data_IF_327084003052
#
_entry.id   IF_327084003052
#
_cell.length_a   1.000
_cell.length_b   1.000
_cell.length_c   1.000
_cell.angle_alpha   90.00
_cell.angle_beta   90.00
_cell.angle_gamma   90.00
#
_symmetry.space_group_name_H-M   'P 1'
#
loop_
_entity.id
_entity.type
_entity.pdbx_description
1 polymer ?
#
# COMPACT_ATOMS: atom_id res chain seq x y z
N UNK A 1 -10.10 35.67 18.66
CA UNK A 1 -8.73 34.96 17.97
C UNK A 1 -9.31 34.01 16.68
N UNK A 2 -8.71 34.93 15.50
CA UNK A 2 -9.28 34.41 14.32
C UNK A 2 -7.98 33.80 14.39
N UNK A 3 -8.23 31.94 14.34
CA UNK A 3 -7.57 31.09 13.82
C UNK A 3 -7.14 31.24 12.03
N UNK A 4 -6.10 31.49 11.64
CA UNK A 4 -5.68 31.56 10.55
C UNK A 4 -5.56 30.09 9.63
N UNK A 5 -6.19 30.32 8.49
CA UNK A 5 -6.32 29.02 7.74
C UNK A 5 -5.14 29.04 7.26
N UNK A 6 -4.73 27.68 7.34
CA UNK A 6 -2.92 27.40 6.48
C UNK A 6 -3.17 27.92 4.39
N UNK A 7 -2.32 28.08 4.05
CA UNK A 7 -2.16 28.12 2.78
C UNK A 7 -3.33 27.04 2.15
N UNK A 8 -4.25 27.81 1.13
CA UNK A 8 -4.84 27.08 0.41
C UNK A 8 -4.01 26.10 -0.64
N UNK A 9 -4.00 24.75 -0.89
CA UNK A 9 -3.43 24.23 -1.62
C UNK A 9 -3.45 24.37 -3.50
N UNK A 10 -2.94 24.07 -3.99
CA UNK A 10 -3.35 24.54 -5.47
C UNK A 10 -4.59 23.76 -6.14
N UNK A 11 -4.56 22.65 -5.39
CA UNK A 11 -6.07 22.09 -5.67
C UNK A 11 -7.47 22.84 -5.02
N UNK A 12 -7.08 23.38 -4.06
CA UNK A 12 -8.24 24.03 -3.29
C UNK A 12 -8.46 25.51 -3.93
N UNK A 13 -7.57 26.08 -4.57
CA UNK A 13 -7.64 27.15 -5.48
C UNK A 13 -7.60 26.72 -6.71
N UNK A 14 -7.76 25.74 -7.55
CA UNK A 14 -8.78 25.20 -8.65
C UNK A 14 -9.73 24.63 -8.52
N UNK A 15 -10.48 24.24 -7.18
CA UNK A 15 -11.65 24.33 -7.12
C UNK A 15 -12.46 25.07 -7.04
N UNK A 16 -11.79 26.26 -6.18
CA UNK A 16 -12.58 27.15 -5.79
C UNK A 16 -12.66 28.37 -7.09
N UNK A 17 -11.95 28.74 -7.71
CA UNK A 17 -11.90 29.33 -9.20
C UNK A 17 -13.33 28.14 -9.83
N UNK A 18 -13.67 27.17 -9.64
CA UNK A 18 -13.97 26.71 -10.68
C UNK A 18 -15.64 26.51 -9.90
N UNK A 19 -15.85 25.87 -8.58
CA UNK A 19 -16.96 25.99 -8.12
C UNK A 19 -17.76 28.26 -7.92
N UNK A 20 -16.87 29.32 -7.94
CA UNK A 20 -16.99 30.64 -7.86
C UNK A 20 -17.49 30.56 -9.86
N UNK A 21 -17.18 29.88 -10.68
CA UNK A 21 -17.56 30.34 -12.05
C UNK A 21 -18.97 29.61 -11.98
N UNK A 22 -19.27 28.58 -11.50
CA UNK A 22 -20.62 27.85 -11.76
C UNK A 22 -21.73 28.59 -11.10
N UNK A 23 -21.26 29.13 -9.48
CA UNK A 23 -21.86 29.73 -8.81
C UNK A 23 -22.60 31.35 -9.56
N UNK A 24 -21.72 32.03 -10.48
CA UNK A 24 -22.15 33.27 -11.29
C UNK A 24 -22.66 32.76 -12.10
N UNK A 25 -22.76 31.81 -13.01
CA UNK A 25 -23.44 30.90 -14.32
C UNK A 25 -24.80 31.01 -13.37
N UNK A 26 -25.31 29.94 -12.25
CA UNK A 26 -26.79 29.82 -11.30
C UNK A 26 -27.30 30.81 -10.90
N UNK A 27 -26.64 32.04 -10.36
CA UNK A 27 -27.00 33.24 -10.38
C UNK A 27 -27.53 34.16 -11.33
N UNK A 28 -27.02 33.87 -12.65
CA UNK A 28 -27.40 34.63 -13.82
C UNK A 28 -28.22 33.92 -14.34
N UNK A 29 -28.20 32.65 -14.55
CA UNK A 29 -29.41 31.51 -15.23
C UNK A 29 -31.07 31.71 -14.49
N UNK A 30 -30.81 31.72 -13.29
CA UNK A 30 -31.77 31.81 -12.29
C UNK A 30 -32.51 33.07 -11.88
N UNK A 31 -31.93 34.17 -12.15
CA UNK A 31 -32.22 35.54 -12.35
C UNK A 31 -32.29 36.01 -10.91
N UNK A 32 -31.57 34.39 -9.89
CA UNK A 32 -31.37 34.73 -8.02
C UNK A 32 -30.44 35.97 -7.91
N UNK A 33 -30.00 37.19 -6.64
CA UNK A 33 -29.25 37.75 -6.25
C UNK A 33 -28.63 36.52 -4.85
N UNK A 34 -27.34 37.25 -5.15
CA UNK A 34 -26.40 36.87 -3.87
C UNK A 34 -27.70 36.82 -2.31
N UNK A 35 -27.96 38.51 -2.94
CA UNK A 35 -28.82 38.76 -0.92
C UNK A 35 -29.88 37.56 -0.95
N UNK A 36 -30.34 37.34 -1.58
CA UNK A 36 -31.70 36.36 -1.69
C UNK A 36 -31.16 34.55 -1.07
N UNK A 37 -29.44 34.55 -1.74
CA UNK A 37 -28.96 33.38 -1.74
C UNK A 37 -28.33 33.20 -0.06
N UNK A 38 -28.30 34.55 0.59
CA UNK A 38 -27.67 34.69 1.89
C UNK A 38 -29.30 34.56 2.78
N UNK A 39 -30.05 35.15 2.53
CA UNK A 39 -31.48 35.33 3.35
C UNK A 39 -31.85 33.87 3.16
N UNK A 40 -32.25 32.88 2.32
CA UNK A 40 -32.48 31.76 2.09
C UNK A 40 -31.92 30.57 2.52
N UNK A 41 -30.76 30.71 2.62
CA UNK A 41 -29.98 29.73 2.97
C UNK A 41 -29.22 30.00 4.27
N UNK A 42 -29.07 30.89 5.30
CA UNK A 42 -28.81 31.63 6.00
C UNK A 42 -27.42 31.60 6.12
N UNK A 43 -27.00 31.17 4.76
CA UNK A 43 -25.13 31.75 4.77
C UNK A 43 -24.84 33.27 4.83
N UNK A 44 -24.11 33.97 5.56
CA UNK A 44 -23.42 35.44 5.69
C UNK A 44 -23.20 35.67 4.43
N UNK A 45 -23.87 36.74 3.78
CA UNK A 45 -23.46 37.60 2.74
C UNK A 45 -21.68 37.82 2.74
N UNK A 46 -21.52 38.09 3.51
CA UNK A 46 -19.58 37.43 3.55
C UNK A 46 -18.66 36.47 3.14
N UNK A 47 -19.45 35.42 3.80
CA UNK A 47 -19.25 34.21 3.11
C UNK A 47 -19.46 33.32 1.99
N UNK A 48 -20.47 33.88 1.21
CA UNK A 48 -21.11 33.87 -0.22
C UNK A 48 -20.19 34.44 -0.79
N UNK A 49 -19.85 35.97 -0.59
CA UNK A 49 -18.62 36.62 -1.28
C UNK A 49 -17.99 35.79 -1.66
N UNK A 50 -17.06 35.31 -0.20
CA UNK A 50 -15.57 34.43 -0.64
C UNK A 50 -15.91 33.34 -1.59
N UNK A 51 -16.89 32.58 -1.57
CA UNK A 51 -17.45 31.66 -2.72
C UNK A 51 -17.29 31.81 -4.08
N UNK A 52 -18.08 33.21 -4.49
CA UNK A 52 -18.28 33.90 -5.57
C UNK A 52 -17.20 34.30 -6.12
N UNK A 53 -16.24 34.74 -5.05
CA UNK A 53 -14.77 36.03 -5.60
C UNK A 53 -13.63 34.15 -6.07
N UNK A 54 -13.95 33.21 -5.74
CA UNK A 54 -13.10 32.17 -5.42
C UNK A 54 -12.06 32.38 -4.25
N UNK A 55 -12.17 32.82 -3.15
CA UNK A 55 -11.63 32.93 -2.46
C UNK A 55 -11.69 32.33 -1.20
N UNK A 56 -12.32 31.68 -1.14
CA UNK A 56 -13.03 30.19 -0.09
C UNK A 56 -13.78 29.25 -0.78
N UNK A 57 -13.68 27.84 0.05
CA UNK A 57 -14.40 26.84 -0.87
C UNK A 57 -15.68 26.97 0.70
N UNK A 58 -17.00 26.62 -0.13
CA UNK A 58 -18.02 26.05 0.75
C UNK A 58 -17.41 24.61 1.38
N UNK A 59 -18.36 24.43 2.68
CA UNK A 59 -17.95 23.26 2.95
C UNK A 59 -19.41 23.02 2.55
N UNK A 60 -18.99 21.27 3.08
CA UNK A 60 -20.11 20.30 2.35
C UNK A 60 -21.38 20.75 2.83
N UNK A 61 -22.28 20.84 3.87
CA UNK A 61 -23.33 21.52 4.56
C UNK A 61 -23.85 23.11 4.19
N UNK A 62 -23.02 24.16 3.73
CA UNK A 62 -23.40 24.76 2.62
C UNK A 62 -23.75 24.66 1.07
N UNK A 63 -22.54 23.98 0.66
CA UNK A 63 -22.82 23.53 -0.37
C UNK A 63 -24.12 22.48 -0.75
N UNK A 64 -24.90 21.42 0.03
CA UNK A 64 -26.18 21.23 -0.10
C UNK A 64 -26.91 22.23 0.26
N UNK A 65 -27.09 23.60 1.20
CA UNK A 65 -27.79 24.30 1.06
C UNK A 65 -28.03 25.48 -0.21
N UNK A 66 -26.87 25.47 -0.83
CA UNK A 66 -26.91 26.32 -2.28
C UNK A 66 -27.79 25.12 -3.16
N UNK A 67 -27.16 24.04 -3.39
CA UNK A 67 -27.68 23.30 -4.33
C UNK A 67 -29.33 23.01 -4.32
N UNK A 68 -29.89 22.99 -2.65
CA UNK A 68 -31.24 23.16 -2.35
C UNK A 68 -31.87 24.55 -3.35
N UNK A 69 -31.02 25.55 -2.93
CA UNK A 69 -32.00 26.54 -3.38
C UNK A 69 -31.44 27.31 -4.86
N UNK A 70 -30.57 26.60 -5.60
CA UNK A 70 -31.02 26.22 -6.63
C UNK A 70 -31.20 25.17 -7.46
N UNK A 71 -31.98 24.26 -6.72
CA UNK A 71 -32.54 23.01 -7.66
C UNK A 71 -31.67 22.29 -8.55
N UNK A 72 -30.26 22.35 -7.76
CA UNK A 72 -29.36 21.33 -8.70
C UNK A 72 -28.56 20.68 -7.51
N UNK A 73 -28.36 19.16 -8.42
CA UNK A 73 -27.58 18.11 -7.61
C UNK A 73 -26.22 19.28 -7.28
N UNK A 74 -25.28 18.52 -5.72
CA UNK A 74 -24.52 19.07 -5.29
C UNK A 74 -23.00 18.69 -6.02
N UNK A 75 -23.36 18.00 -6.92
CA UNK A 75 -22.16 17.73 -7.70
C UNK A 75 -22.20 18.67 -9.43
N UNK A 76 -23.71 19.09 -9.89
CA UNK A 76 -23.39 20.42 -10.23
C UNK A 76 -22.92 21.52 -9.76
N UNK A 77 -22.58 22.11 -8.79
CA UNK A 77 -21.63 22.96 -8.12
C UNK A 77 -20.48 22.69 -7.85
N UNK A 78 -19.92 21.88 -7.38
CA UNK A 78 -18.24 20.95 -7.10
C UNK A 78 -18.48 19.47 -7.61
N UNK A 79 -18.34 19.61 -9.11
CA UNK A 79 -17.67 18.40 -9.39
C UNK A 79 -16.99 16.99 -8.97
N UNK A 80 -16.34 17.55 -7.88
CA UNK A 80 -15.85 16.78 -6.69
C UNK A 80 -16.64 15.48 -6.07
N UNK A 81 -18.07 16.32 -6.33
CA UNK A 81 -18.96 15.62 -5.30
C UNK A 81 -19.77 14.44 -6.58
N UNK A 82 -19.25 14.77 -7.68
CA UNK A 82 -19.82 13.76 -8.64
C UNK A 82 -19.25 12.70 -8.26
N UNK A 83 -20.56 11.43 -7.93
CA UNK A 83 -20.34 10.47 -7.81
C UNK A 83 -20.21 9.88 -9.18
N UNK A 84 -19.12 8.77 -9.45
CA UNK A 84 -18.66 8.18 -10.51
C UNK A 84 -19.94 7.74 -11.38
N UNK A 85 -20.69 8.04 -11.65
CA UNK A 85 -21.99 7.11 -12.14
C UNK A 85 -21.32 5.38 -12.67
N UNK A 86 -20.00 5.44 -13.40
CA UNK A 86 -19.01 4.21 -13.54
C UNK A 86 -18.63 3.20 -12.44
N UNK A 87 -18.40 3.70 -11.09
CA UNK A 87 -18.37 3.06 -10.21
C UNK A 87 -19.30 2.66 -9.48
N UNK A 88 -19.46 1.03 -9.13
CA UNK A 88 -20.82 0.56 -8.52
C UNK A 88 -20.57 0.91 -7.01
N UNK A 89 -21.67 1.36 -6.62
CA UNK A 89 -21.88 1.97 -5.42
C UNK A 89 -21.39 1.24 -4.24
N UNK A 90 -20.69 0.53 -4.18
CA UNK A 90 -19.81 -0.81 -3.39
C UNK A 90 -19.08 0.32 -1.96
N UNK A 91 -19.00 1.22 -1.90
CA UNK A 91 -18.67 2.12 -0.57
C UNK A 91 -18.68 3.41 -1.18
N UNK A 92 -20.30 4.05 -0.86
CA UNK A 92 -20.99 5.28 -0.49
C UNK A 92 -20.32 6.31 0.32
N UNK A 93 -19.98 5.27 1.75
CA UNK A 93 -19.07 5.96 2.65
C UNK A 93 -17.81 6.42 2.72
N UNK A 94 -17.05 6.24 1.19
CA UNK A 94 -15.56 6.05 1.28
C UNK A 94 -15.66 7.55 1.12
N UNK A 95 -16.11 8.71 0.69
CA UNK A 95 -16.03 10.37 0.31
C UNK A 95 -16.21 10.63 1.85
N UNK A 96 -17.74 10.03 2.00
CA UNK A 96 -17.85 10.37 3.48
C UNK A 96 -17.01 10.72 4.61
N UNK A 97 -16.53 9.22 4.57
CA UNK A 97 -15.16 9.08 6.01
C UNK A 97 -13.90 9.42 5.73
N UNK A 98 -13.70 10.03 4.72
CA UNK A 98 -12.19 10.13 4.35
C UNK A 98 -12.56 12.10 4.24
N UNK A 99 -13.27 12.47 4.07
CA UNK A 99 -13.58 13.83 4.37
C UNK A 99 -14.27 14.46 6.06
N UNK A 100 -14.38 13.66 6.55
CA UNK A 100 -14.27 13.07 8.12
C UNK A 100 -12.95 13.07 8.87
N UNK A 101 -11.88 12.89 7.98
CA UNK A 101 -10.42 12.91 8.48
C UNK A 101 -10.12 13.90 8.58
N UNK A 102 -8.61 14.38 9.57
CA UNK A 102 -7.84 15.09 9.15
C UNK A 102 -6.55 14.99 8.48
N UNK A 103 -6.21 16.55 7.72
CA UNK A 103 -5.49 16.39 6.34
C UNK A 103 -4.26 15.34 7.09
N UNK A 104 -3.66 14.57 8.03
CA UNK A 104 -2.35 14.35 8.07
C UNK A 104 -3.19 13.07 8.09
N UNK A 105 -4.24 12.21 8.17
CA UNK A 105 -5.07 11.40 7.93
C UNK A 105 -5.14 10.75 6.55
N UNK A 106 -5.59 11.93 5.71
CA UNK A 106 -6.38 12.29 4.75
C UNK A 106 -5.08 12.09 3.25
N UNK A 107 -3.79 12.59 4.00
CA UNK A 107 -2.59 12.10 3.17
C UNK A 107 -2.07 10.59 3.09
N UNK A 108 -2.16 9.98 4.19
CA UNK A 108 -1.95 8.49 4.70
C UNK A 108 -2.82 7.59 4.05
N UNK A 109 -4.06 7.95 3.85
CA UNK A 109 -5.18 7.19 3.16
C UNK A 109 -4.71 7.31 1.81
N UNK A 110 -4.71 8.68 1.13
CA UNK A 110 -4.32 8.74 -0.20
C UNK A 110 -3.15 7.57 -0.42
N UNK A 111 -2.33 8.11 -0.07
CA UNK A 111 -0.77 7.38 -0.58
C UNK A 111 -1.03 5.94 -0.59
N UNK A 112 -1.95 5.34 0.41
CA UNK A 112 -1.79 3.54 0.38
C UNK A 112 -3.02 3.66 -0.73
N UNK A 113 -4.01 4.06 -1.14
CA UNK A 113 -4.80 3.84 -2.16
C UNK A 113 -3.98 3.93 -3.29
N UNK A 114 -3.12 5.13 -3.50
CA UNK A 114 -2.56 5.30 -4.71
C UNK A 114 -1.06 4.06 -4.44
N UNK A 115 -0.68 3.47 -3.81
CA UNK A 115 0.37 2.39 -3.64
C UNK A 115 -0.46 1.19 -3.82
N UNK A 116 -1.53 0.94 -3.52
CA UNK A 116 -2.64 -0.43 -4.03
C UNK A 116 -2.60 -0.08 -5.57
N UNK A 117 -3.17 0.67 -5.82
CA UNK A 117 -3.82 0.79 -7.78
C UNK A 117 -2.08 0.75 -8.19
N UNK A 118 -0.95 1.46 -7.92
CA UNK A 118 0.71 0.95 -8.24
C UNK A 118 0.75 -0.50 -8.51
N UNK A 119 0.52 -0.90 -7.19
CA UNK A 119 0.87 -2.34 -7.23
C UNK A 119 -0.25 -3.29 -8.19
N UNK A 120 -1.38 -3.15 -8.53
CA UNK A 120 -2.22 -3.62 -9.16
C UNK A 120 -2.07 -3.66 -10.72
N UNK A 121 -1.30 -2.44 -11.01
CA UNK A 121 -1.06 -2.29 -12.43
C UNK A 121 0.13 -2.95 -12.94
N UNK A 122 1.13 -2.32 -11.81
CA UNK A 122 2.51 -3.32 -12.14
C UNK A 122 2.46 -4.67 -12.01
N UNK A 123 1.34 -5.70 -10.79
CA UNK A 123 0.43 -6.84 -11.30
C UNK A 123 0.06 -7.10 -12.84
N UNK A 124 -0.47 -6.21 -13.70
CA UNK A 124 -1.35 -6.50 -14.18
C UNK A 124 -0.39 -6.37 -15.84
N UNK A 125 1.10 -5.69 -15.60
CA UNK A 125 1.96 -5.69 -16.32
C UNK A 125 3.49 -6.77 -16.58
N UNK A 126 3.20 -7.54 -15.54
CA UNK A 126 3.97 -8.65 -15.20
C UNK A 126 3.90 -10.07 -15.75
N UNK A 127 2.65 -10.24 -15.18
CA UNK A 127 1.64 -11.44 -15.40
C UNK A 127 2.17 -11.96 -16.69
N UNK A 128 2.12 -11.32 -17.52
CA UNK A 128 2.25 -12.76 -18.74
C UNK A 128 4.17 -13.09 -19.03
N UNK A 129 4.77 -12.26 -18.51
CA UNK A 129 6.05 -12.36 -18.44
C UNK A 129 7.24 -13.32 -16.97
N UNK A 130 6.29 -12.75 -16.06
CA UNK A 130 6.44 -13.01 -14.65
C UNK A 130 5.62 -14.18 -13.93
N UNK A 131 6.39 -15.00 -12.61
CA UNK A 131 5.67 -15.15 -11.89
C UNK A 131 6.07 -14.35 -10.38
N UNK A 132 5.06 -14.66 -9.44
CA UNK A 132 4.47 -13.75 -8.40
C UNK A 132 5.24 -14.85 -7.34
N UNK A 133 5.45 -14.69 -6.51
CA UNK A 133 6.18 -15.11 -5.34
C UNK A 133 5.90 -14.18 -3.92
N UNK A 134 5.30 -15.08 -2.64
CA UNK A 134 4.88 -14.58 -1.38
C UNK A 134 6.21 -14.40 -0.57
N UNK A 135 6.85 -13.53 -0.29
CA UNK A 135 7.88 -13.70 0.47
C UNK A 135 7.68 -13.26 2.04
N UNK A 136 8.08 -14.04 3.02
CA UNK A 136 8.34 -13.50 4.41
C UNK A 136 9.65 -13.29 4.86
N UNK A 137 9.62 -12.34 5.95
CA UNK A 137 10.85 -12.20 6.77
C UNK A 137 11.11 -13.87 7.51
N UNK A 138 10.43 -14.39 8.13
CA UNK A 138 10.78 -15.27 8.70
C UNK A 138 9.63 -16.45 8.73
N UNK A 139 9.81 -17.77 9.09
CA UNK A 139 8.99 -19.21 9.23
C UNK A 139 7.49 -18.44 9.77
N UNK A 140 7.75 -17.66 11.28
CA UNK A 140 6.73 -17.49 12.15
C UNK A 140 5.84 -16.96 11.24
N UNK A 141 5.85 -15.73 10.32
CA UNK A 141 5.07 -14.88 9.55
C UNK A 141 4.53 -15.71 8.52
N UNK A 142 4.88 -16.65 8.19
CA UNK A 142 4.53 -17.30 7.22
C UNK A 142 3.35 -18.57 7.53
N UNK A 143 3.52 -18.78 8.81
CA UNK A 143 2.49 -19.61 9.53
C UNK A 143 1.16 -18.41 9.66
N UNK A 144 1.58 -17.58 10.36
CA UNK A 144 0.46 -16.45 11.40
C UNK A 144 0.24 -15.54 11.05
N UNK A 145 1.14 -14.99 10.13
CA UNK A 145 0.36 -13.56 9.37
C UNK A 145 0.85 -13.42 7.97
N UNK A 146 0.17 -14.10 7.44
CA UNK A 146 -0.19 -14.28 5.40
C UNK A 146 -0.22 -13.15 4.91
N UNK A 147 -0.87 -11.93 5.48
CA UNK A 147 -0.96 -10.77 5.54
C UNK A 147 0.39 -9.86 5.22
N UNK A 148 1.29 -9.64 5.61
CA UNK A 148 2.61 -9.70 5.80
C UNK A 148 3.71 -10.10 4.90
N UNK A 149 3.23 -10.73 3.84
CA UNK A 149 3.81 -11.27 2.41
C UNK A 149 4.01 -9.92 1.82
N UNK A 150 5.88 -9.87 1.59
CA UNK A 150 6.03 -8.91 0.50
C UNK A 150 5.81 -9.81 -0.88
N UNK A 151 5.18 -9.41 -1.87
CA UNK A 151 5.18 -9.84 -3.38
C UNK A 151 6.01 -9.09 -4.29
N UNK A 152 7.01 -10.37 -4.86
CA UNK A 152 7.92 -10.18 -5.79
C UNK A 152 8.08 -11.06 -6.57
N UNK A 153 8.73 -10.88 -7.70
CA UNK A 153 8.49 -11.71 -9.17
C UNK A 153 10.00 -12.33 -9.49
N UNK A 154 9.83 -13.12 -10.42
CA UNK A 154 11.06 -13.70 -11.15
C UNK A 154 10.46 -14.81 -12.79
N UNK A 155 11.73 -14.56 -13.47
CA UNK A 155 11.25 -14.88 -14.77
C UNK A 155 10.90 -16.54 -15.11
N UNK A 156 10.84 -17.44 -13.82
CA UNK A 156 10.34 -18.14 -14.17
C UNK A 156 9.39 -19.17 -12.81
N UNK A 157 9.10 -20.05 -13.43
CA UNK A 157 8.10 -20.97 -11.78
C UNK A 157 9.17 -22.02 -11.68
N UNK A 158 9.08 -21.49 -9.55
CA UNK A 158 9.63 -22.95 -9.55
C UNK A 158 8.91 -23.00 -8.16
N UNK A 159 8.23 -24.78 -7.97
CA UNK A 159 7.80 -24.97 -6.95
C UNK A 159 8.06 -24.95 -5.70
N UNK A 160 7.63 -24.63 -4.91
CA UNK A 160 7.77 -23.97 -3.61
C UNK A 160 6.96 -24.61 -2.57
N UNK A 161 6.97 -24.83 -1.16
CA UNK A 161 6.44 -24.36 -0.40
C UNK A 161 6.54 -23.14 0.36
N UNK A 162 7.40 -22.56 0.99
CA UNK A 162 7.63 -21.57 1.61
C UNK A 162 8.70 -20.61 1.01
N UNK A 163 8.90 -19.31 1.06
CA UNK A 163 9.75 -18.21 0.11
C UNK A 163 9.93 -17.35 1.43
N UNK A 164 11.31 -17.27 2.04
CA UNK A 164 12.44 -16.26 2.98
C UNK A 164 12.86 -15.82 2.22
N UNK A 165 13.18 -13.98 3.08
CA UNK A 165 14.27 -13.73 2.87
C UNK A 165 15.45 -13.70 3.21
N UNK A 166 16.57 -14.25 2.64
CA UNK A 166 17.74 -14.27 3.13
C UNK A 166 18.54 -12.44 3.78
N UNK A 167 18.14 -12.49 4.75
CA UNK A 167 18.88 -11.60 5.73
C UNK A 167 20.15 -11.62 6.42
N UNK A 168 20.78 -12.87 5.99
CA UNK A 168 22.50 -13.13 6.39
C UNK A 168 23.05 -12.93 5.13
N UNK A 169 24.21 -12.44 5.55
CA UNK A 169 25.65 -12.46 4.60
C UNK A 169 26.78 -13.75 4.78
N UNK A 170 26.11 -15.02 5.94
CA UNK A 170 27.04 -16.47 6.29
C UNK A 170 26.88 -17.09 5.09
N UNK A 171 26.04 -17.38 4.02
CA UNK A 171 26.15 -18.05 3.06
C UNK A 171 26.64 -17.35 1.95
N UNK A 172 26.88 -16.26 1.60
CA UNK A 172 28.04 -15.64 0.60
C UNK A 172 29.17 -16.07 0.51
N UNK A 173 29.77 -16.22 -1.42
CA UNK A 173 28.36 -15.37 -2.00
C UNK A 173 27.84 -15.96 -2.54
N UNK A 174 27.48 -17.41 -2.58
CA UNK A 174 26.28 -18.41 -3.20
C UNK A 174 24.99 -17.72 -2.52
N UNK A 175 24.59 -17.69 -1.34
CA UNK A 175 23.15 -16.87 -1.46
C UNK A 175 23.73 -15.20 -1.01
N UNK A 176 23.35 -14.06 -1.93
CA UNK A 176 23.59 -13.36 -1.91
C UNK A 176 22.45 -12.79 -0.38
N UNK A 177 23.06 -11.97 0.35
CA UNK A 177 21.96 -11.18 1.52
C UNK A 177 21.00 -10.01 0.43
N UNK A 178 19.20 -10.37 1.26
CA UNK A 178 18.47 -9.70 0.17
C UNK A 178 17.92 -10.23 -0.77
N UNK A 179 18.81 -11.42 -1.28
CA UNK A 179 17.74 -12.95 -1.85
C UNK A 179 16.79 -13.39 -1.54
N UNK A 180 15.86 -14.02 -2.11
CA UNK A 180 14.94 -14.96 -1.48
C UNK A 180 15.17 -16.27 -1.49
N UNK A 181 15.16 -17.31 -0.62
CA UNK A 181 14.98 -18.85 -0.70
C UNK A 181 13.90 -19.28 -0.74
N UNK A 182 14.03 -20.00 -2.08
CA UNK A 182 12.60 -21.04 -2.23
C UNK A 182 12.49 -22.07 -1.31
N UNK A 183 11.89 -22.73 -0.52
CA UNK A 183 12.37 -23.75 0.43
C UNK A 183 11.01 -24.92 0.13
N UNK A 184 11.29 -26.29 -0.06
CA UNK A 184 10.90 -27.39 0.21
C UNK A 184 10.31 -28.14 1.49
N UNK A 185 9.24 -28.21 2.15
CA UNK A 185 9.15 -29.06 3.33
C UNK A 185 9.21 -30.16 2.63
N UNK A 186 10.20 -30.92 3.62
CA UNK A 186 11.29 -32.45 3.80
C UNK A 186 11.86 -32.57 4.44
N UNK A 187 12.27 -33.49 4.79
CA UNK A 187 12.66 -34.05 6.20
C UNK A 187 14.37 -33.83 5.55
N UNK A 188 15.34 -34.10 6.31
CA UNK A 188 16.80 -34.35 6.15
C UNK A 188 16.69 -35.72 5.56
N UNK A 189 16.96 -35.34 3.95
CA UNK A 189 17.35 -35.94 2.74
C UNK A 189 18.89 -35.91 2.03
N UNK A 190 19.66 -34.71 2.29
CA UNK A 190 20.84 -34.85 1.91
C UNK A 190 21.81 -34.16 3.14
N UNK A 191 22.55 -34.85 2.92
CA UNK A 191 23.66 -34.37 4.41
C UNK A 191 24.22 -32.91 3.54
N UNK A 192 24.45 -31.57 4.33
CA UNK A 192 25.60 -30.40 3.38
C UNK A 192 24.61 -29.66 2.69
N UNK A 193 23.26 -30.00 2.29
CA UNK A 193 22.26 -29.17 1.51
C UNK A 193 22.46 -28.00 2.62
N UNK A 194 21.52 -27.02 1.76
CA UNK A 194 20.72 -25.70 2.60
C UNK A 194 19.65 -26.31 2.98
N UNK A 195 19.05 -26.04 4.33
CA UNK A 195 18.11 -26.27 5.00
C UNK A 195 17.60 -24.71 5.56
N UNK A 196 16.06 -24.53 6.17
CA UNK A 196 15.95 -23.77 6.76
C UNK A 196 15.40 -24.33 7.91
N UNK A 197 15.85 -23.96 9.28
CA UNK A 197 15.21 -23.97 10.79
C UNK A 197 14.76 -22.87 11.40
N UNK A 198 13.49 -23.75 11.74
CA UNK A 198 12.86 -22.92 12.78
C UNK A 198 13.88 -22.98 14.22
N UNK A 199 14.45 -22.26 15.25
CA UNK A 199 15.18 -22.46 16.64
C UNK A 199 14.77 -21.78 17.03
N UNK A 200 14.86 -21.31 18.57
CA UNK A 200 14.77 -20.18 19.64
C UNK A 200 14.31 -19.15 18.71
N UNK A 201 12.97 -18.99 18.29
CA UNK A 201 12.43 -18.27 17.58
C UNK A 201 12.85 -17.12 16.24
N UNK A 202 13.82 -18.24 15.46
CA UNK A 202 14.43 -17.72 14.67
C UNK A 202 14.36 -18.62 13.82
N UNK A 203 13.92 -17.86 12.38
CA UNK A 203 14.59 -18.86 11.14
C UNK A 203 16.21 -18.81 10.56
N UNK A 204 16.75 -19.90 10.22
CA UNK A 204 17.66 -20.09 10.19
C UNK A 204 18.42 -21.14 9.30
N UNK A 205 18.64 -19.99 8.27
CA UNK A 205 19.02 -20.45 6.50
C UNK A 205 20.85 -21.11 6.75
N UNK A 206 21.11 -22.13 6.66
CA UNK A 206 22.62 -22.32 6.42
C UNK A 206 22.76 -23.86 6.18
N UNK A 207 23.74 -24.36 5.89
CA UNK A 207 24.34 -25.55 5.51
C UNK A 207 24.13 -26.45 6.48
N UNK A 208 23.50 -27.88 6.11
CA UNK A 208 23.01 -28.47 7.50
C UNK A 208 23.64 -29.77 7.41
N UNK A 209 24.32 -30.50 8.46
CA UNK A 209 24.59 -31.82 8.56
C UNK A 209 23.79 -32.38 9.76
N UNK A 210 23.06 -33.10 9.48
CA UNK A 210 21.88 -33.76 10.97
C UNK A 210 22.88 -34.84 10.99
N UNK A 211 23.63 -34.96 12.58
CA UNK A 211 24.48 -35.88 12.97
C UNK A 211 23.61 -36.56 14.48
N UNK A 212 24.18 -37.60 14.45
CA UNK A 212 23.28 -38.29 15.51
C UNK A 212 22.95 -37.88 16.83
N UNK A 213 23.92 -36.65 17.22
CA UNK A 213 23.81 -35.94 19.03
C UNK A 213 23.13 -34.53 18.19
N UNK A 214 22.75 -34.25 17.41
CA UNK A 214 22.42 -32.70 17.26
C UNK A 214 22.24 -32.26 15.38
N UNK A 215 22.49 -30.86 15.23
CA UNK A 215 22.43 -30.48 14.11
C UNK A 215 23.44 -29.37 13.64
N UNK A 216 24.69 -29.43 13.06
CA UNK A 216 25.90 -28.99 12.63
C UNK A 216 25.11 -27.80 11.57
N UNK A 217 25.06 -26.67 11.88
CA UNK A 217 25.02 -25.44 11.35
C UNK A 217 26.56 -24.70 10.44
N UNK A 218 26.94 -24.78 9.23
CA UNK A 218 28.06 -24.40 8.34
C UNK A 218 27.55 -23.56 7.83
N UNK A 219 28.63 -22.33 8.35
CA UNK A 219 28.37 -21.24 6.98
C UNK A 219 29.24 -21.38 6.34
N UNK A 220 29.03 -20.71 5.06
CA UNK A 220 29.89 -20.72 3.54
C UNK A 220 30.69 -19.72 3.59
N UNK A 221 30.46 -18.38 4.12
CA UNK A 221 30.90 -17.16 4.12
C UNK A 221 31.85 -17.68 6.08
N UNK A 222 33.40 -17.34 5.29
CA UNK A 222 34.77 -18.17 6.51
C UNK A 222 34.65 -16.86 7.44
N UNK A 223 33.63 -16.27 7.46
CA UNK A 223 33.69 -14.96 8.33
C UNK A 223 32.93 -15.27 9.74
N UNK A 224 32.04 -16.29 9.35
CA UNK A 224 31.34 -16.49 10.55
C UNK A 224 31.50 -18.25 11.00
N UNK A 225 31.59 -18.45 12.31
CA UNK A 225 32.22 -20.18 12.72
C UNK A 225 30.43 -20.67 13.01
N UNK A 226 30.68 -21.87 12.86
CA UNK A 226 29.80 -23.18 13.10
C UNK A 226 28.91 -23.11 13.26
N UNK A 227 27.60 -23.63 14.23
CA UNK A 227 26.88 -23.72 15.38
C UNK A 227 26.86 -25.62 15.15
N UNK A 228 26.47 -25.31 16.71
CA UNK A 228 25.68 -26.74 16.60
C UNK A 228 24.25 -26.43 17.70
N UNK A 229 23.45 -27.09 17.17
CA UNK A 229 21.91 -27.64 17.89
C UNK A 229 22.07 -28.73 18.39
N UNK A 230 21.74 -29.08 19.60
CA UNK A 230 21.65 -30.78 20.17
C UNK A 230 19.93 -31.21 20.07
N UNK A 231 19.78 -32.12 19.37
CA UNK A 231 18.64 -32.32 19.15
C UNK A 231 17.87 -32.46 20.50
N UNK A 232 17.95 -32.45 21.78
CA UNK A 232 17.25 -32.44 23.33
C UNK A 232 16.98 -31.14 22.43
N UNK A 233 17.19 -29.72 21.89
CA UNK A 233 16.65 -28.85 22.56
C UNK A 233 15.50 -28.99 21.30
N UNK A 234 15.29 -29.92 20.43
CA UNK A 234 14.29 -29.69 19.36
C UNK A 234 14.46 -28.85 18.38
N UNK A 235 15.26 -28.73 17.40
CA UNK A 235 14.72 -27.68 16.44
C UNK A 235 14.24 -28.05 15.43
N UNK A 236 12.93 -27.56 14.95
CA UNK A 236 11.76 -27.81 13.97
C UNK A 236 12.66 -27.75 12.45
N UNK A 237 12.75 -28.21 11.71
CA UNK A 237 13.34 -28.51 10.08
C UNK A 237 11.81 -27.58 9.47
N UNK A 238 12.20 -26.95 8.98
CA UNK A 238 11.07 -25.95 7.85
C UNK A 238 11.38 -26.84 6.62
N UNK A 239 12.39 -27.22 6.06
CA UNK A 239 12.49 -27.86 4.51
C UNK A 239 13.50 -27.60 4.15
N UNK A 240 14.33 -27.77 2.98
CA UNK A 240 15.56 -27.70 1.75
C UNK A 240 15.14 -26.64 0.84
N UNK A 241 16.11 -25.59 1.02
CA UNK A 241 16.45 -24.75 0.10
C UNK A 241 17.00 -25.34 -0.95
N UNK A 242 15.58 -24.76 -2.16
CA UNK A 242 15.55 -25.37 -3.67
C UNK A 242 16.46 -24.69 -4.56
N UNK A 243 15.71 -23.31 -4.20
CA UNK A 243 16.45 -22.39 -5.15
C UNK A 243 16.79 -20.91 -4.18
N UNK A 244 17.69 -20.03 -4.89
CA UNK A 244 17.81 -18.50 -4.51
C UNK A 244 17.73 -17.90 -5.56
N UNK A 245 16.90 -16.81 -5.42
CA UNK A 245 17.31 -15.53 -6.24
C UNK A 245 16.89 -14.21 -5.90
N UNK A 246 17.72 -13.61 -6.26
CA UNK A 246 17.38 -11.74 -6.19
C UNK A 246 15.67 -11.46 -7.43
N UNK A 247 15.15 -10.77 -6.12
CA UNK A 247 13.86 -10.29 -6.83
C UNK A 247 14.39 -9.23 -7.52
N UNK A 248 13.29 -9.10 -8.69
CA UNK A 248 13.04 -8.19 -9.72
C UNK A 248 13.10 -6.90 -9.61
N UNK A 249 14.28 -5.65 -10.22
CA UNK A 249 13.97 -4.41 -9.97
C UNK A 249 12.68 -4.02 -10.91
N UNK A 250 11.72 -4.13 -10.32
CA UNK A 250 10.30 -3.28 -11.34
C UNK A 250 10.46 -2.25 -11.75
N UNK A 251 11.10 -1.16 -10.93
CA UNK A 251 11.27 0.21 -11.37
C UNK A 251 12.15 0.15 -12.39
N UNK A 252 13.28 -0.81 -12.62
CA UNK A 252 14.09 -0.88 -14.23
C UNK A 252 13.56 -1.65 -15.10
N UNK A 253 12.27 -2.48 -14.88
CA UNK A 253 11.77 -3.02 -15.78
C UNK A 253 10.46 -1.82 -16.78
N UNK A 254 9.92 -1.07 -15.71
CA UNK A 254 8.66 -0.50 -16.31
C UNK A 254 9.88 1.05 -17.42
N UNK A 255 10.64 1.02 -16.84
CA UNK A 255 11.74 1.96 -17.68
C UNK A 255 12.18 1.12 -19.07
N UNK A 256 12.22 0.34 -19.25
CA UNK A 256 11.99 -0.68 -20.62
C UNK A 256 11.38 -1.25 -21.79
N UNK A 257 10.29 -1.11 -21.10
CA UNK A 257 8.70 -1.06 -21.77
C UNK A 257 8.44 0.20 -22.51
#
# INVERSE_FOLDING_TARGET
>A
MARGRGAASPQDKEASLLISKKLKELLKETGKKQVELSRETGIPASTLTGYIKGTSLPIAANLEKIAIFFEVEVEEIDPRYRLIADIPQQFPDLNRIYQQLDQDRQEKGLKLLKASLTEQETQASLKDDYFPYLVYENYYLSQHKPEQADLVWLDREIDYDIALWVRTDSLEPKYPRDSVALIKQTHFELAGAIYAIDYDSQTIIKRVFNDPTGIRLISLNKKYSDKFIPHEEEPKLIGRVMATFMPLDVEKIKKNK
#
